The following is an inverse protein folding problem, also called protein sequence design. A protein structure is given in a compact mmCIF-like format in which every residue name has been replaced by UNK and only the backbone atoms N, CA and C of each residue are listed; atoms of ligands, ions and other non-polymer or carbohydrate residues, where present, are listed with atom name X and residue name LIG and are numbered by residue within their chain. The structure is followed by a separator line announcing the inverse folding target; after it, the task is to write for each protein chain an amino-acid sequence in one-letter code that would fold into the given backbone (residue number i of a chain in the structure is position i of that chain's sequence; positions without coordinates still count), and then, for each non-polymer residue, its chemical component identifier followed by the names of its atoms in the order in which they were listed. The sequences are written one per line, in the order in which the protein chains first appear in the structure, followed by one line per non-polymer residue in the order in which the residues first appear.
data_IF_859542576478
#
_entry.id   IF_859542576478
#
_cell.length_a   1.000
_cell.length_b   1.000
_cell.length_c   1.000
_cell.angle_alpha   90.00
_cell.angle_beta   90.00
_cell.angle_gamma   90.00
#
_symmetry.space_group_name_H-M   'P 1'
#
loop_
_entity.id
_entity.type
_entity.pdbx_description
1 polymer ?
#
# COMPACT_ATOMS: atom_id res chain seq x y z
N UNK A 1 -7.57 -17.64 3.40
CA UNK A 1 -7.22 -16.57 3.87
C UNK A 1 -7.52 -15.91 5.29
N UNK A 2 -7.33 -15.60 6.00
CA UNK A 2 -7.64 -14.61 7.25
C UNK A 2 -8.38 -13.61 6.88
N UNK A 3 -9.88 -13.34 7.14
CA UNK A 3 -10.43 -12.12 7.20
C UNK A 3 -9.63 -10.26 7.29
N UNK A 4 -8.73 -10.69 8.06
CA UNK A 4 -7.86 -9.97 9.16
C UNK A 4 -7.21 -9.00 8.08
N UNK A 5 -6.26 -10.05 7.14
CA UNK A 5 -5.57 -9.11 6.36
C UNK A 5 -5.75 -9.34 4.74
N UNK A 6 -7.66 -8.79 4.60
CA UNK A 6 -7.86 -8.75 3.26
C UNK A 6 -7.62 -7.07 3.20
N UNK A 7 -7.30 -5.89 4.24
CA UNK A 7 -7.39 -4.76 3.68
C UNK A 7 -5.64 -4.64 3.26
N UNK A 8 -4.40 -5.29 3.91
CA UNK A 8 -3.34 -5.40 3.67
C UNK A 8 -2.33 -5.95 2.45
N UNK A 9 -3.57 -6.95 2.09
CA UNK A 9 -3.23 -7.85 0.85
C UNK A 9 -3.82 -7.19 -0.32
N UNK A 10 -5.43 -6.51 0.08
CA UNK A 10 -6.02 -5.66 -1.66
C UNK A 10 -4.92 -4.20 -1.69
N UNK A 11 -4.20 -3.72 -0.74
CA UNK A 11 -3.59 -2.64 -1.10
C UNK A 11 -2.11 -2.86 -1.44
N UNK A 12 -1.69 -4.09 -1.31
CA UNK A 12 -0.45 -4.45 -1.79
C UNK A 12 -0.81 -5.07 -3.73
N UNK A 13 -2.05 -5.44 -3.45
CA UNK A 13 -2.32 -6.33 -5.34
C UNK A 13 -2.41 -5.14 -6.11
N UNK A 14 -3.41 -3.53 -5.25
CA UNK A 14 -3.58 -2.55 -5.91
C UNK A 14 -1.77 -1.89 -6.18
N UNK A 15 -1.20 -2.07 -5.31
CA UNK A 15 0.29 -1.45 -5.49
C UNK A 15 1.30 -2.23 -6.92
N UNK A 16 1.07 -3.77 -6.74
CA UNK A 16 1.37 -4.41 -7.92
C UNK A 16 0.60 -4.56 -9.07
N UNK A 17 -0.42 -4.04 -8.82
CA UNK A 17 -1.06 -3.52 -9.99
C UNK A 17 -0.43 -2.39 -10.71
N UNK A 18 -1.07 -1.52 -9.86
CA UNK A 18 -0.17 0.12 -10.62
C UNK A 18 1.01 -0.23 -11.08
N UNK A 19 1.86 -0.93 -10.34
CA UNK A 19 3.24 -1.01 -10.52
C UNK A 19 3.82 -1.41 -12.20
N UNK A 20 2.79 -3.03 -12.43
CA UNK A 20 2.44 -3.45 -13.70
C UNK A 20 2.06 -2.39 -14.69
N UNK A 21 0.75 -1.73 -14.47
CA UNK A 21 0.55 -0.77 -15.71
C UNK A 21 1.69 0.11 -15.78
N UNK A 22 2.09 0.89 -14.97
CA UNK A 22 2.99 1.38 -15.07
C UNK A 22 4.94 1.33 -16.31
N UNK A 23 5.03 -0.18 -15.72
CA UNK A 23 5.75 -1.15 -16.22
C UNK A 23 5.60 -1.00 -17.62
N UNK A 24 3.85 -1.47 -18.25
CA UNK A 24 3.37 -1.92 -19.86
C UNK A 24 3.16 -0.32 -20.49
N UNK A 25 3.47 0.86 -19.85
CA UNK A 25 3.64 2.17 -20.69
C UNK A 25 4.70 2.85 -20.23
N UNK A 26 6.04 2.51 -19.90
CA UNK A 26 6.97 2.58 -19.67
C UNK A 26 7.61 3.39 -20.94
N UNK A 27 7.58 2.66 -21.92
CA UNK A 27 8.23 2.80 -23.81
C UNK A 27 7.19 3.89 -24.30
N UNK A 28 6.12 4.76 -23.91
CA UNK A 28 5.39 5.82 -24.34
C UNK A 28 6.18 6.77 -24.24
N UNK A 29 5.66 8.04 -25.10
CA UNK A 29 6.42 9.11 -25.53
C UNK A 29 6.08 10.24 -24.23
N UNK A 30 4.47 9.86 -23.47
CA UNK A 30 4.21 10.51 -22.36
C UNK A 30 4.69 10.32 -20.75
N UNK A 31 5.56 9.30 -20.77
CA UNK A 31 6.05 8.57 -19.59
C UNK A 31 7.68 8.79 -19.82
N UNK A 32 8.25 10.14 -20.69
CA UNK A 32 9.32 9.98 -20.90
C UNK A 32 10.19 10.82 -19.77
N UNK A 33 9.83 11.33 -18.93
CA UNK A 33 10.31 12.24 -17.66
C UNK A 33 9.88 10.84 -16.33
N UNK A 34 9.88 9.71 -16.55
CA UNK A 34 9.63 8.50 -15.72
C UNK A 34 8.55 8.69 -14.89
N UNK A 35 7.40 10.19 -14.75
CA UNK A 35 6.03 10.29 -14.59
C UNK A 35 4.82 10.86 -15.36
N UNK A 36 3.79 10.36 -15.19
CA UNK A 36 2.57 10.78 -15.67
C UNK A 36 2.44 12.29 -14.82
N UNK A 37 2.24 13.14 -15.88
CA UNK A 37 1.51 14.64 -15.71
C UNK A 37 0.33 14.21 -14.85
N UNK A 38 -0.86 15.51 -14.49
CA UNK A 38 -2.00 15.31 -14.26
C UNK A 38 -2.89 15.62 -15.58
N UNK A 39 -2.07 16.18 -17.04
CA UNK A 39 -3.24 16.63 -18.12
C UNK A 39 -2.48 14.95 -19.19
N UNK A 40 -1.69 14.09 -18.72
CA UNK A 40 -1.44 13.09 -19.26
C UNK A 40 -2.02 11.58 -19.34
N UNK A 41 -2.51 11.86 -17.92
CA UNK A 41 -3.15 10.86 -16.74
C UNK A 41 -5.06 10.26 -17.61
N UNK A 42 -4.71 9.38 -17.95
CA UNK A 42 -6.58 8.93 -18.20
C UNK A 42 -7.02 8.78 -16.30
N UNK A 43 -8.44 8.96 -16.68
CA UNK A 43 -9.34 9.08 -15.40
C UNK A 43 -9.11 7.56 -14.83
N UNK A 44 -8.59 6.43 -15.20
CA UNK A 44 -8.36 5.58 -14.32
C UNK A 44 -6.74 5.96 -13.86
N UNK A 45 -6.00 6.51 -14.19
CA UNK A 45 -4.32 6.57 -13.57
C UNK A 45 -4.82 7.24 -12.64
N UNK A 46 -5.75 8.52 -12.60
CA UNK A 46 -6.27 9.50 -11.82
C UNK A 46 -6.70 8.49 -10.45
N UNK A 47 -7.42 7.62 -10.64
CA UNK A 47 -8.10 6.88 -9.90
C UNK A 47 -7.36 6.31 -9.16
N UNK A 48 -6.31 5.34 -9.74
CA UNK A 48 -5.28 4.80 -9.20
C UNK A 48 -4.38 5.50 -7.97
N UNK A 49 -4.15 6.86 -8.69
CA UNK A 49 -2.86 7.36 -8.08
C UNK A 49 -3.58 8.49 -6.70
N UNK A 50 -5.06 8.19 -6.31
CA UNK A 50 -5.72 8.21 -5.22
C UNK A 50 -5.71 7.36 -4.61
N UNK A 51 -6.42 5.79 -4.99
CA UNK A 51 -6.51 5.16 -4.37
C UNK A 51 -5.11 3.59 -3.70
N UNK A 52 -4.15 4.21 -4.50
CA UNK A 52 -3.03 3.41 -3.88
C UNK A 52 -2.70 3.75 -2.86
N UNK A 53 -2.56 5.19 -2.67
CA UNK A 53 -1.90 5.73 -0.93
C UNK A 53 -2.94 5.42 -0.46
N UNK A 54 -4.46 6.38 -0.11
CA UNK A 54 -5.56 5.59 0.86
C UNK A 54 -5.35 4.19 1.18
N UNK A 55 -5.09 3.50 -0.07
CA UNK A 55 -5.22 1.67 0.59
C UNK A 55 -4.27 1.48 1.38
N UNK A 56 -2.97 2.11 0.89
CA UNK A 56 -1.65 2.05 1.79
C UNK A 56 -1.41 2.78 3.51
N UNK A 57 -2.47 3.96 3.41
CA UNK A 57 -2.58 4.78 4.87
C UNK A 57 -3.50 3.55 6.09
N UNK A 58 -4.55 3.10 5.13
CA UNK A 58 -5.43 1.95 5.41
C UNK A 58 -4.65 0.90 6.09
N UNK A 59 -3.41 0.32 5.27
CA UNK A 59 -2.77 -0.74 6.00
C UNK A 59 -1.71 -0.25 7.11
N UNK A 60 -1.37 1.11 6.82
CA UNK A 60 -0.30 1.54 8.24
C UNK A 60 -1.47 1.41 9.08
N UNK A 61 -2.45 1.94 8.95
CA UNK A 61 -3.36 1.96 10.35
C UNK A 61 -3.50 0.52 10.57
N UNK A 62 -4.10 0.06 10.05
CA UNK A 62 -4.72 -1.93 10.29
C UNK A 62 -2.56 -2.26 11.38
N UNK A 63 -1.57 -1.86 10.62
CA UNK A 63 -0.77 -2.62 11.28
C UNK A 63 -0.06 -1.59 12.52
N UNK A 64 -0.50 -0.56 12.97
CA UNK A 64 -0.47 0.69 13.57
C UNK A 64 -1.59 0.05 15.25
N UNK A 65 -2.44 -0.09 14.49
CA UNK A 65 -3.40 -0.92 15.75
C UNK A 65 -3.28 -2.19 16.57
N UNK A 66 -2.92 -3.03 15.37
CA UNK A 66 -2.02 -4.55 15.76
C UNK A 66 -1.01 -4.25 16.81
N UNK A 67 -0.14 -3.29 16.26
CA UNK A 67 1.23 -3.18 17.34
C UNK A 67 0.86 -2.35 18.50
N UNK A 68 0.00 -1.60 18.49
CA UNK A 68 -0.89 -1.08 19.94
C UNK A 68 -1.09 -2.17 20.35
N UNK A 69 -1.99 -2.70 20.32
CA UNK A 69 -3.12 -3.96 21.28
C UNK A 69 -1.51 -4.92 21.58
N UNK A 70 -1.00 -5.29 20.82
CA UNK A 70 0.13 -6.28 20.96
C UNK A 70 1.73 -5.66 21.98
N UNK A 71 0.92 -4.24 22.60
CA UNK A 71 2.10 -3.18 22.96
C UNK A 71 3.13 -3.19 22.50
N UNK A 72 3.67 -2.89 21.41
CA UNK A 72 4.77 -3.31 20.63
C UNK A 72 4.77 -1.08 20.27
N UNK A 73 5.58 -1.20 21.01
CA UNK A 73 6.23 0.73 20.44
C UNK A 73 6.98 0.95 19.56
N UNK A 74 7.63 -0.27 19.41
CA UNK A 74 9.11 -0.42 18.16
C UNK A 74 7.98 -0.18 16.99
N UNK A 75 7.21 -1.18 16.57
CA UNK A 75 6.36 -1.58 15.57
C UNK A 75 5.47 -0.57 15.00
N UNK A 76 5.04 -0.09 16.24
CA UNK A 76 3.96 1.19 16.31
C UNK A 76 4.63 2.47 15.38
N UNK A 77 5.90 2.93 15.67
CA UNK A 77 6.45 3.85 15.47
C UNK A 77 7.32 3.41 13.64
N UNK A 78 7.47 1.83 13.48
CA UNK A 78 7.83 1.45 12.49
C UNK A 78 6.89 1.55 11.46
N UNK A 79 5.74 1.46 11.63
CA UNK A 79 4.55 1.34 11.05
C UNK A 79 4.11 3.05 10.71
N UNK A 80 4.17 3.40 11.41
CA UNK A 80 4.10 5.05 10.86
C UNK A 80 4.90 6.01 10.62
N UNK A 81 6.35 5.43 10.27
CA UNK A 81 6.78 6.28 9.86
C UNK A 81 7.28 5.35 8.59
N UNK A 82 7.52 3.93 8.60
CA UNK A 82 8.13 3.24 7.35
C UNK A 82 7.16 2.61 6.82
N UNK A 83 5.85 3.44 5.62
CA UNK A 83 4.68 2.72 5.30
C UNK A 83 5.15 1.25 4.95
N UNK A 84 6.72 0.55 3.77
CA UNK A 84 6.32 -0.38 3.81
C UNK A 84 6.69 -1.99 4.81
N UNK A 85 7.12 -1.24 5.89
CA UNK A 85 6.96 -2.17 7.18
C UNK A 85 5.41 -2.72 7.66
N UNK A 86 4.78 -1.79 7.78
CA UNK A 86 2.96 -1.91 7.85
C UNK A 86 2.76 -3.45 6.94
N UNK A 87 3.20 -3.84 5.52
CA UNK A 87 2.84 -4.63 4.98
C UNK A 87 3.76 -5.75 5.25
N UNK A 88 4.72 -6.18 6.14
CA UNK A 88 5.88 -6.55 6.75
C UNK A 88 5.09 -7.06 8.19
N UNK A 89 4.73 -6.57 8.98
CA UNK A 89 3.74 -6.57 10.14
C UNK A 89 2.84 -6.89 10.08
N UNK A 90 1.70 -6.77 8.97
CA UNK A 90 0.29 -7.31 8.84
C UNK A 90 0.01 -8.50 8.25
N UNK A 91 1.46 -8.64 7.39
CA UNK A 91 1.20 -10.15 6.29
C UNK A 91 2.19 -11.06 6.66
N UNK A 92 3.31 -10.90 7.79
CA UNK A 92 4.58 -11.22 7.93
C UNK A 92 4.96 -12.14 9.47
N UNK A 93 4.34 -11.24 10.16
CA UNK A 93 4.92 -11.33 11.57
C UNK A 93 3.67 -11.06 12.23
N UNK A 94 2.32 -10.41 12.29
CA UNK A 94 1.53 -10.22 13.10
C UNK A 94 0.32 -10.68 12.00
N UNK A 95 0.47 -11.78 11.57
CA UNK A 95 -0.70 -12.96 10.39
C UNK A 95 -2.04 -12.68 10.67
N UNK A 96 -1.74 -13.16 11.85
CA UNK A 96 -3.65 -12.81 12.83
C UNK A 96 -3.35 -12.32 14.00
N UNK A 97 -4.01 -11.70 14.51
CA UNK A 97 -4.70 -11.41 15.78
C UNK A 97 -5.48 -10.03 15.69
N UNK A 98 -6.20 -9.61 16.18
CA UNK A 98 -7.06 -9.25 17.99
C UNK A 98 -7.12 -10.36 18.88
N UNK A 99 -6.52 -11.10 19.48
CA UNK A 99 -6.78 -12.13 20.64
C UNK A 99 -7.53 -10.83 21.63
#
# INVERSE_FOLDING_TARGET
MSRDNAIPLASLALWGASLAYLWTISGQPRMADGGLSGSEMSPIEMAMTLAVPLATFATMFVAMRRAYWNGSRSWLLACLFLWPLAYVYTLLINRTDLH
#
